data_IF_002897343606
#
_entry.id   IF_002897343606
#
_cell.length_a   1.000
_cell.length_b   1.000
_cell.length_c   1.000
_cell.angle_alpha   90.00
_cell.angle_beta   90.00
_cell.angle_gamma   90.00
#
_symmetry.space_group_name_H-M   'P 1'
#
loop_
_entity.id
_entity.type
_entity.pdbx_description
1 polymer ?
#
# COMPACT_ATOMS: atom_id res chain seq x y z
N UNK A 1 -7.64 46.28 6.21
CA UNK A 1 -6.97 45.86 6.71
C UNK A 1 -7.43 44.33 7.45
N UNK A 2 -6.49 43.80 7.09
CA UNK A 2 -6.49 41.91 7.14
C UNK A 2 -5.41 42.07 7.83
N UNK A 3 -5.34 41.65 8.85
CA UNK A 3 -4.48 41.19 10.09
C UNK A 3 -4.24 39.83 9.98
N UNK A 4 -2.73 39.68 9.37
CA UNK A 4 -1.78 38.38 9.22
C UNK A 4 -2.51 37.74 10.44
N UNK A 5 -3.26 36.26 10.51
CA UNK A 5 -3.15 35.58 11.58
C UNK A 5 -1.64 35.35 12.18
N UNK A 6 -1.87 35.27 13.40
CA UNK A 6 -0.61 34.82 14.70
C UNK A 6 -0.86 33.35 14.66
N UNK A 7 0.63 32.92 14.24
CA UNK A 7 1.20 31.71 14.15
C UNK A 7 1.50 31.08 15.80
N UNK A 8 1.06 29.83 16.12
CA UNK A 8 1.29 29.33 17.58
C UNK A 8 1.74 27.90 17.51
N UNK A 9 2.43 27.92 18.27
CA UNK A 9 3.30 26.09 18.47
C UNK A 9 3.19 25.99 20.10
N UNK A 10 2.79 24.91 20.83
CA UNK A 10 2.78 24.90 22.15
C UNK A 10 2.95 23.37 22.75
N UNK A 11 4.00 23.92 23.93
CA UNK A 11 4.03 22.00 24.59
C UNK A 11 3.73 22.19 26.13
N UNK A 12 2.63 21.09 26.88
CA UNK A 12 2.22 20.84 28.21
C UNK A 12 4.05 21.10 28.52
N UNK A 13 4.72 21.43 29.49
CA UNK A 13 5.83 21.35 31.04
C UNK A 13 5.43 20.00 31.76
N UNK A 14 4.26 20.26 31.85
CA UNK A 14 3.45 19.74 33.39
C UNK A 14 2.26 19.85 33.28
N UNK A 15 1.83 19.20 33.85
CA UNK A 15 0.47 18.73 34.42
C UNK A 15 -0.54 18.75 35.87
N UNK A 16 -0.61 19.18 36.33
CA UNK A 16 -1.03 19.07 38.14
C UNK A 16 -2.77 19.06 38.11
N UNK A 17 -3.12 18.97 39.50
CA UNK A 17 -4.51 18.81 39.81
C UNK A 17 -5.46 20.40 39.49
N UNK A 18 -4.71 21.66 39.48
CA UNK A 18 -5.65 22.70 39.76
C UNK A 18 -4.58 23.91 38.68
N UNK A 19 -3.70 23.18 38.42
CA UNK A 19 -2.54 24.27 37.34
C UNK A 19 -2.08 23.73 36.33
N UNK A 20 -1.48 24.32 34.36
CA UNK A 20 -0.68 23.79 33.61
C UNK A 20 0.30 24.40 33.68
N UNK A 21 1.37 24.34 33.47
CA UNK A 21 2.46 24.94 33.01
C UNK A 21 3.10 24.44 31.28
N UNK A 22 3.06 25.93 30.66
CA UNK A 22 3.05 25.61 28.92
C UNK A 22 3.83 26.50 28.73
N UNK A 23 4.78 26.12 27.72
CA UNK A 23 5.90 26.78 26.69
C UNK A 23 4.84 27.04 25.60
N UNK A 24 5.07 28.18 25.14
CA UNK A 24 4.45 28.50 23.67
C UNK A 24 5.58 28.95 22.79
N UNK A 25 5.55 29.56 21.55
CA UNK A 25 6.34 29.72 20.81
C UNK A 25 5.28 30.73 19.77
N UNK A 26 5.55 31.59 19.68
CA UNK A 26 4.49 33.20 18.95
C UNK A 26 5.10 33.73 17.80
N UNK A 27 5.18 33.35 16.54
CA UNK A 27 6.03 34.94 15.39
C UNK A 27 5.01 35.73 15.32
N UNK A 28 5.46 37.04 15.51
CA UNK A 28 5.31 38.37 15.05
C UNK A 28 5.81 38.91 13.69
N UNK A 29 4.52 38.63 12.91
CA UNK A 29 5.08 39.75 11.77
C UNK A 29 5.05 41.53 12.37
N UNK A 30 6.33 41.93 11.51
CA UNK A 30 6.66 43.29 11.62
C UNK A 30 6.65 44.49 10.57
N UNK A 31 5.60 45.58 10.52
CA UNK A 31 5.27 46.15 9.15
C UNK A 31 6.71 46.25 8.45
N UNK A 32 8.15 46.11 8.88
CA UNK A 32 9.39 46.21 8.27
C UNK A 32 9.51 45.06 7.35
N UNK A 33 8.75 43.99 7.90
CA UNK A 33 9.48 42.46 6.94
C UNK A 33 9.90 41.81 7.82
N UNK A 34 10.86 42.09 9.10
CA UNK A 34 11.21 41.47 10.04
C UNK A 34 9.98 40.70 10.73
N UNK A 35 10.57 38.99 10.61
CA UNK A 35 9.93 38.28 11.94
C UNK A 35 10.27 38.40 13.12
N UNK A 36 9.49 38.32 14.39
CA UNK A 36 10.56 37.46 15.43
C UNK A 36 9.30 36.72 15.91
N UNK A 37 10.61 36.11 16.50
CA UNK A 37 9.87 34.70 17.46
C UNK A 37 10.41 34.79 18.97
N UNK A 38 8.89 34.42 19.38
CA UNK A 38 9.17 34.70 21.23
C UNK A 38 8.81 33.96 21.98
N UNK A 39 9.73 33.15 22.79
CA UNK A 39 8.97 32.15 23.59
C UNK A 39 8.17 32.31 24.70
N UNK A 40 7.18 32.37 25.03
CA UNK A 40 6.63 32.81 26.19
C UNK A 40 6.07 31.33 27.04
N UNK A 41 6.65 31.80 28.23
CA UNK A 41 6.68 30.37 29.53
C UNK A 41 5.19 31.23 30.52
N UNK A 42 4.28 30.34 30.93
CA UNK A 42 3.23 30.86 32.05
C UNK A 42 2.89 29.74 32.38
N UNK A 43 2.22 29.94 33.88
CA UNK A 43 1.85 28.85 34.77
C UNK A 43 0.21 29.57 34.67
N UNK A 44 -0.71 28.58 34.08
CA UNK A 44 -2.32 28.92 33.76
C UNK A 44 -3.28 28.31 34.95
N UNK A 45 -4.22 28.53 35.64
CA UNK A 45 -5.02 27.70 36.07
C UNK A 45 -6.21 27.02 35.14
N UNK A 46 -6.44 25.60 35.46
CA UNK A 46 -7.02 24.91 34.96
C UNK A 46 -8.76 25.22 34.77
N UNK A 47 -9.66 25.68 33.74
CA UNK A 47 -10.96 25.83 34.10
C UNK A 47 -11.71 24.89 34.68
N UNK A 48 -12.96 25.34 35.67
CA UNK A 48 -13.47 24.40 36.54
C UNK A 48 -14.81 23.60 35.46
N UNK A 49 -14.59 24.60 34.17
CA UNK A 49 -15.79 24.20 33.37
C UNK A 49 -16.33 24.21 31.82
N UNK A 50 -16.03 23.61 31.05
CA UNK A 50 -15.72 23.71 29.74
C UNK A 50 -15.98 25.05 28.92
N UNK A 51 -16.59 26.32 29.57
CA UNK A 51 -17.14 27.34 28.57
C UNK A 51 -16.22 28.60 28.79
N UNK A 52 -15.13 28.44 29.38
CA UNK A 52 -14.10 29.43 29.82
C UNK A 52 -12.53 29.05 29.70
N UNK A 53 -11.92 29.82 28.53
CA UNK A 53 -10.92 29.84 28.27
C UNK A 53 -9.51 30.22 29.72
N UNK A 54 -8.70 28.82 29.60
CA UNK A 54 -7.69 29.16 30.58
C UNK A 54 -7.01 30.98 30.79
N UNK A 55 -7.45 31.45 32.07
CA UNK A 55 -6.53 32.28 32.53
C UNK A 55 -5.10 32.18 33.16
N UNK A 56 -4.09 33.55 33.28
CA UNK A 56 -3.11 33.29 33.73
C UNK A 56 -3.13 33.37 35.70
N UNK A 57 -2.26 32.86 36.10
CA UNK A 57 -2.47 32.60 37.90
C UNK A 57 -2.15 33.77 38.27
N UNK A 58 -1.57 34.87 37.94
CA UNK A 58 -1.25 36.14 38.75
C UNK A 58 -0.83 37.21 37.61
N UNK A 59 -0.98 38.12 37.89
CA UNK A 59 -1.06 39.80 37.63
C UNK A 59 0.77 40.16 37.18
N UNK A 60 1.43 40.26 37.95
CA UNK A 60 2.55 41.02 38.29
C UNK A 60 3.52 40.91 38.81
N UNK A 61 4.72 40.21 38.78
CA UNK A 61 5.29 40.14 37.40
C UNK A 61 4.25 39.05 36.69
N UNK A 62 3.68 39.27 35.53
CA UNK A 62 3.23 38.41 34.77
C UNK A 62 3.25 36.62 34.99
N UNK A 63 4.07 36.21 35.01
CA UNK A 63 4.45 35.17 36.23
C UNK A 63 6.22 35.62 36.39
N UNK A 64 6.96 34.94 37.22
CA UNK A 64 8.24 34.67 37.61
C UNK A 64 8.12 32.92 37.70
N UNK A 65 8.14 32.51 36.35
CA UNK A 65 7.90 30.68 36.52
C UNK A 65 10.05 29.92 37.09
N UNK A 66 9.86 29.57 37.93
CA UNK A 66 11.04 29.13 38.36
C UNK A 66 10.64 27.65 38.15
N UNK A 67 11.64 26.83 37.05
CA UNK A 67 11.55 25.44 36.46
C UNK A 67 12.03 24.41 37.37
N UNK A 68 11.09 23.65 37.66
CA UNK A 68 11.87 22.38 38.13
C UNK A 68 12.73 21.58 37.07
N UNK A 69 13.35 20.33 37.78
CA UNK A 69 14.25 20.24 36.58
C UNK A 69 13.82 19.04 35.57
N UNK A 70 12.49 18.35 35.83
CA UNK A 70 11.83 17.90 34.41
C UNK A 70 11.00 18.87 33.67
N UNK A 71 10.91 19.59 34.45
CA UNK A 71 10.26 21.24 33.56
C UNK A 71 11.04 21.64 32.90
N UNK A 72 11.71 22.10 33.08
CA UNK A 72 13.27 22.56 32.61
C UNK A 72 14.04 21.72 31.24
N UNK A 73 13.67 20.25 31.57
CA UNK A 73 14.95 19.49 30.16
C UNK A 73 13.84 19.07 29.57
N UNK A 74 12.48 19.23 30.03
CA UNK A 74 11.44 19.60 28.92
C UNK A 74 11.23 20.49 28.04
N UNK A 75 11.41 21.62 29.00
CA UNK A 75 11.33 23.16 27.92
C UNK A 75 12.72 23.04 26.88
N UNK A 76 13.90 22.69 27.28
CA UNK A 76 15.46 22.13 26.53
C UNK A 76 14.59 21.03 24.65
N UNK A 77 14.69 20.64 25.65
CA UNK A 77 13.95 18.98 24.26
C UNK A 77 13.19 20.46 23.55
N UNK A 78 11.72 20.73 24.05
CA UNK A 78 10.66 21.85 23.51
C UNK A 78 11.67 22.86 22.45
N UNK A 79 12.43 23.72 22.72
CA UNK A 79 12.96 24.46 22.32
C UNK A 79 14.23 23.82 21.16
N UNK A 80 15.14 22.59 21.16
CA UNK A 80 15.72 22.04 20.69
C UNK A 80 14.79 21.60 19.22
N UNK A 81 14.11 21.44 19.47
CA UNK A 81 12.93 20.43 18.76
C UNK A 81 12.59 21.88 17.70
N UNK A 82 12.15 22.30 18.31
CA UNK A 82 11.29 23.45 17.34
C UNK A 82 11.89 24.83 17.19
N UNK A 83 12.43 25.37 17.56
CA UNK A 83 12.82 27.06 17.11
C UNK A 83 13.32 27.17 16.06
N UNK A 84 14.59 26.37 15.38
CA UNK A 84 14.42 26.72 13.71
C UNK A 84 13.50 26.50 13.26
N UNK A 85 12.57 25.38 12.74
CA UNK A 85 11.31 25.12 12.19
C UNK A 85 10.30 26.23 12.38
N UNK A 86 10.12 26.35 13.34
CA UNK A 86 9.08 27.50 13.64
C UNK A 86 9.61 28.92 13.19
N UNK A 87 10.87 29.19 13.35
CA UNK A 87 11.53 30.05 13.05
C UNK A 87 11.30 30.46 11.79
N UNK A 88 11.64 29.52 10.48
CA UNK A 88 11.68 29.57 9.01
C UNK A 88 10.71 29.42 8.63
N UNK A 89 9.38 29.53 9.11
CA UNK A 89 8.31 29.05 9.11
C UNK A 89 7.35 27.91 8.74
N UNK A 90 7.74 27.01 9.20
CA UNK A 90 7.49 25.87 9.21
C UNK A 90 6.73 25.04 10.21
N UNK A 91 5.00 24.58 10.21
CA UNK A 91 4.37 24.33 11.01
C UNK A 91 4.77 22.35 11.28
N UNK A 92 5.40 21.83 10.32
CA UNK A 92 6.02 20.66 10.85
C UNK A 92 7.40 20.67 10.01
N UNK A 93 8.19 20.13 10.72
CA UNK A 93 9.01 19.59 9.71
C UNK A 93 9.75 17.79 9.77
N UNK A 94 10.62 17.51 9.10
CA UNK A 94 11.26 16.53 8.93
C UNK A 94 12.99 16.47 9.56
N UNK A 95 13.23 16.01 10.58
CA UNK A 95 14.45 16.12 11.29
C UNK A 95 15.79 15.06 10.43
N UNK A 96 16.66 15.28 9.84
CA UNK A 96 17.29 14.45 9.06
C UNK A 96 18.42 13.30 10.01
N UNK A 97 18.53 13.66 11.54
CA UNK A 97 19.19 13.41 11.99
C UNK A 97 18.76 12.08 12.67
N UNK A 98 17.57 11.77 12.94
CA UNK A 98 16.20 10.94 13.22
C UNK A 98 15.29 10.56 12.31
N UNK A 99 15.65 10.04 10.96
CA UNK A 99 14.83 10.08 9.77
C UNK A 99 13.76 9.14 9.98
N UNK A 100 14.18 7.91 10.84
CA UNK A 100 13.27 6.74 11.25
C UNK A 100 12.18 6.57 12.52
N UNK A 101 11.97 7.51 13.01
CA UNK A 101 11.27 7.81 14.31
C UNK A 101 9.95 7.63 13.55
N UNK A 102 8.78 7.92 14.61
CA UNK A 102 7.76 7.80 14.69
C UNK A 102 6.74 9.21 14.24
N UNK A 103 7.68 10.17 14.43
CA UNK A 103 7.71 11.86 14.33
C UNK A 103 8.11 12.13 12.37
N UNK A 104 8.99 11.91 12.19
CA UNK A 104 9.12 11.71 10.86
C UNK A 104 8.08 10.90 10.11
N UNK A 105 7.64 9.53 10.02
CA UNK A 105 6.63 9.03 9.56
C UNK A 105 5.38 9.81 9.73
N UNK A 106 5.15 10.16 10.67
CA UNK A 106 4.12 10.76 10.52
C UNK A 106 3.68 12.58 9.70
N UNK A 107 5.09 12.95 9.59
CA UNK A 107 5.54 14.18 8.84
C UNK A 107 5.16 13.90 7.57
N UNK A 108 5.85 12.79 7.27
CA UNK A 108 5.74 11.85 5.59
C UNK A 108 4.48 11.95 5.12
N UNK A 109 3.82 10.84 6.57
CA UNK A 109 2.37 11.08 6.00
C UNK A 109 1.72 11.80 5.43
N UNK A 110 1.68 13.17 6.24
CA UNK A 110 1.04 14.17 6.58
C UNK A 110 1.22 14.60 5.30
N UNK A 111 2.17 14.85 4.74
CA UNK A 111 3.10 15.51 3.21
C UNK A 111 2.05 14.74 2.35
N UNK A 112 2.31 13.62 2.21
CA UNK A 112 1.37 12.68 1.39
C UNK A 112 -0.28 12.47 1.33
N UNK A 113 -0.48 12.69 2.69
CA UNK A 113 -2.16 13.09 2.48
C UNK A 113 -2.32 14.12 2.25
N UNK A 114 -2.32 15.40 1.59
CA UNK A 114 -2.24 16.36 1.76
C UNK A 114 -3.46 16.53 0.69
N UNK A 115 -4.48 17.40 1.00
CA UNK A 115 -5.97 17.40 -0.46
C UNK A 115 -5.54 17.51 -1.58
N UNK A 116 -4.00 18.32 -1.88
CA UNK A 116 -3.30 18.77 -3.53
C UNK A 116 -2.95 17.47 -3.73
N UNK A 117 -3.39 16.62 -3.92
CA UNK A 117 -2.13 15.17 -3.42
C UNK A 117 -1.41 15.62 -5.92
N UNK A 118 -2.19 16.47 -6.34
CA UNK A 118 -1.77 16.43 -8.01
C UNK A 118 -0.49 17.13 -7.99
N UNK A 119 -0.81 18.37 -7.28
CA UNK A 119 0.24 19.28 -6.85
C UNK A 119 1.76 18.79 -6.41
N UNK A 120 1.46 18.21 -5.37
CA UNK A 120 2.85 17.16 -4.89
C UNK A 120 3.11 16.32 -5.60
N UNK A 121 2.27 15.25 -6.46
CA UNK A 121 3.15 14.48 -7.80
C UNK A 121 4.08 15.10 -8.42
N UNK A 122 3.39 16.18 -9.08
CA UNK A 122 3.90 17.25 -10.29
C UNK A 122 5.37 18.10 -10.07
N UNK A 123 5.29 18.19 -8.00
CA UNK A 123 6.84 18.98 -7.54
C UNK A 123 7.51 17.58 -7.25
N UNK A 124 6.79 16.33 -6.74
CA UNK A 124 8.40 15.28 -6.80
C UNK A 124 8.46 14.75 -8.13
N UNK A 125 7.89 14.58 -9.20
CA UNK A 125 8.53 14.47 -10.61
C UNK A 125 9.09 15.49 -11.24
N UNK A 126 8.92 16.67 -11.07
CA UNK A 126 9.60 17.97 -11.60
C UNK A 126 11.17 18.43 -10.73
N UNK A 127 10.81 17.47 -9.60
CA UNK A 127 11.88 17.84 -8.90
C UNK A 127 13.30 16.84 -8.64
N UNK A 128 12.95 15.55 -9.27
CA UNK A 128 13.36 14.36 -9.26
C UNK A 128 13.65 13.95 -7.25
N UNK A 129 12.47 14.31 -6.63
CA UNK A 129 12.43 14.17 -5.56
C UNK A 129 12.59 12.40 -4.45
N UNK A 130 12.36 11.72 -5.75
CA UNK A 130 12.12 10.14 -5.74
C UNK A 130 12.68 9.52 -7.01
N UNK A 131 14.26 9.13 -6.40
CA UNK A 131 14.85 8.43 -7.91
C UNK A 131 14.24 7.44 -8.19
N UNK A 132 14.46 6.72 -9.48
CA UNK A 132 13.31 6.20 -10.33
C UNK A 132 13.89 4.39 -9.29
N UNK A 133 15.53 4.51 -9.08
CA UNK A 133 16.15 3.55 -8.12
C UNK A 133 15.37 2.99 -6.95
N UNK A 134 14.73 4.38 -5.99
CA UNK A 134 14.22 4.17 -5.04
C UNK A 134 12.68 3.38 -5.01
N UNK A 135 12.17 3.90 -6.38
CA UNK A 135 10.45 3.25 -6.55
C UNK A 135 10.60 2.08 -6.88
N UNK A 136 11.96 1.46 -7.94
CA UNK A 136 11.79 0.25 -7.83
C UNK A 136 12.36 -1.03 -6.62
N UNK A 137 13.06 -0.07 -5.87
CA UNK A 137 13.24 -0.88 -4.27
C UNK A 137 11.81 -0.93 -3.84
N UNK A 138 10.76 -0.11 -4.07
CA UNK A 138 9.64 0.05 -3.04
C UNK A 138 8.65 -1.10 -3.45
N UNK A 139 8.79 -1.12 -5.25
CA UNK A 139 7.83 -2.02 -5.98
C UNK A 139 9.08 -3.72 -5.51
N UNK A 140 9.69 -3.85 -5.65
CA UNK A 140 10.91 -4.93 -5.09
C UNK A 140 10.26 -5.33 -3.40
N UNK A 141 10.30 -4.74 -3.03
CA UNK A 141 10.02 -4.98 -1.93
C UNK A 141 8.56 -5.18 -1.18
N UNK A 142 7.65 -4.77 -1.60
CA UNK A 142 6.29 -5.53 -2.19
C UNK A 142 5.91 -6.56 -2.69
N UNK A 143 6.58 -6.69 -3.49
CA UNK A 143 6.30 -7.66 -4.30
C UNK A 143 6.91 -9.52 -3.28
N UNK A 144 8.06 -9.38 -2.93
CA UNK A 144 8.44 -10.00 -2.16
C UNK A 144 7.78 -9.99 -0.92
N UNK A 145 6.86 -9.10 0.07
CA UNK A 145 5.82 -8.85 1.42
C UNK A 145 5.11 -9.74 0.62
N UNK A 146 4.18 -10.07 -0.35
CA UNK A 146 3.26 -10.31 -1.05
C UNK A 146 3.62 -11.82 -1.38
N UNK A 147 5.03 -12.55 -2.24
CA UNK A 147 5.28 -13.82 -1.97
C UNK A 147 5.30 -14.47 -0.68
N UNK A 148 5.76 -14.02 0.14
CA UNK A 148 6.31 -14.29 1.60
C UNK A 148 4.99 -14.37 2.33
N UNK A 149 3.88 -13.40 2.03
CA UNK A 149 2.76 -13.61 2.57
C UNK A 149 1.86 -14.88 1.71
N UNK A 150 1.79 -14.85 0.38
CA UNK A 150 1.45 -16.42 -0.79
C UNK A 150 1.78 -17.50 0.20
N UNK A 151 2.91 -17.84 0.51
CA UNK A 151 3.86 -18.91 0.40
C UNK A 151 3.28 -19.10 2.43
N UNK A 152 2.66 -18.06 3.08
CA UNK A 152 2.26 -18.29 4.31
C UNK A 152 0.69 -18.75 4.41
N UNK A 153 0.25 -18.51 3.24
CA UNK A 153 -1.14 -18.89 3.32
C UNK A 153 -1.50 -19.86 2.42
N UNK A 154 -0.30 -20.19 1.84
CA UNK A 154 -0.40 -21.90 1.62
C UNK A 154 0.19 -23.10 2.35
N UNK A 155 -0.11 -22.67 3.40
CA UNK A 155 0.56 -23.17 5.01
C UNK A 155 -0.93 -23.54 5.64
N UNK A 156 -1.61 -22.47 5.30
CA UNK A 156 -2.74 -22.36 6.15
C UNK A 156 -3.83 -23.22 5.17
N UNK A 157 -4.52 -23.42 6.11
CA UNK A 157 -6.24 -24.33 5.12
C UNK A 157 -7.18 -23.52 5.30
N UNK A 158 -6.88 -21.94 4.74
CA UNK A 158 -7.54 -20.91 4.07
C UNK A 158 -9.06 -20.94 3.46
N UNK A 159 -10.22 -20.77 3.84
CA UNK A 159 -11.27 -20.44 2.77
C UNK A 159 -10.81 -19.91 1.88
N UNK A 160 -11.62 -19.83 0.16
CA UNK A 160 -11.52 -19.24 -1.13
C UNK A 160 -11.55 -17.95 -0.55
N UNK A 161 -12.34 -16.95 -0.05
CA UNK A 161 -12.26 -15.43 0.26
C UNK A 161 -10.80 -14.86 0.62
N UNK A 162 -10.04 -15.50 1.34
CA UNK A 162 -8.57 -15.06 1.81
C UNK A 162 -7.94 -15.06 0.52
N UNK A 163 -8.02 -16.08 -0.45
CA UNK A 163 -7.19 -15.96 -1.94
C UNK A 163 -7.91 -15.13 -3.13
N UNK A 164 -9.13 -14.97 -2.58
CA UNK A 164 -9.74 -13.64 -3.65
C UNK A 164 -9.29 -12.30 -3.35
N UNK A 165 -8.74 -12.16 -2.12
CA UNK A 165 -8.27 -10.41 -1.71
C UNK A 165 -6.90 -10.94 -2.02
N UNK A 166 -6.68 -11.42 -1.68
CA UNK A 166 -4.75 -11.87 -2.27
C UNK A 166 -4.87 -11.48 -3.14
N UNK A 167 -5.51 -12.10 -4.52
CA UNK A 167 -5.16 -12.06 -5.94
C UNK A 167 -5.69 -10.85 -6.52
N UNK A 168 -6.92 -10.02 -5.83
CA UNK A 168 -7.43 -8.92 -5.96
C UNK A 168 -6.56 -7.39 -6.14
N UNK A 169 -5.41 -7.84 -4.82
CA UNK A 169 -4.60 -6.91 -4.20
C UNK A 169 -2.96 -7.13 -5.52
N UNK A 170 -2.42 -8.34 -5.53
CA UNK A 170 -1.86 -8.72 -6.37
C UNK A 170 -1.71 -8.85 -8.00
N UNK A 171 -2.73 -8.43 -8.37
CA UNK A 171 -3.00 -9.26 -9.47
C UNK A 171 -1.70 -9.22 -10.93
N UNK A 172 -0.85 -8.70 -10.32
CA UNK A 172 0.55 -8.69 -11.41
C UNK A 172 0.74 -10.07 -11.24
N UNK A 173 0.91 -11.23 -10.31
CA UNK A 173 1.12 -12.46 -10.20
C UNK A 173 0.67 -13.04 -11.13
N UNK A 174 -0.76 -12.69 -12.05
CA UNK A 174 -1.28 -13.45 -13.02
C UNK A 174 -0.82 -13.06 -14.20
N UNK A 175 -0.16 -12.40 -14.62
CA UNK A 175 1.18 -12.24 -15.48
C UNK A 175 1.10 -10.08 -16.45
N UNK A 176 1.74 -10.04 -17.03
CA UNK A 176 1.43 -9.15 -18.19
C UNK A 176 -0.34 -9.04 -18.86
N UNK A 177 -0.76 -10.13 -18.52
CA UNK A 177 -1.97 -10.16 -19.98
C UNK A 177 -3.16 -9.27 -19.01
N UNK A 178 -2.85 -8.63 -17.95
CA UNK A 178 -3.86 -7.71 -17.09
C UNK A 178 -3.14 -6.25 -16.73
N UNK A 179 -4.50 -5.51 -16.93
CA UNK A 179 -4.31 -4.07 -16.61
C UNK A 179 -4.46 -4.03 -15.28
N UNK A 180 -5.96 -4.47 -14.89
CA UNK A 180 -6.62 -4.21 -13.08
C UNK A 180 -7.64 -4.78 -13.24
N UNK A 181 -8.17 -5.37 -11.84
CA UNK A 181 -9.16 -5.65 -11.83
C UNK A 181 -10.22 -4.92 -11.60
N UNK A 182 -11.48 -5.39 -11.79
CA UNK A 182 -12.78 -4.72 -11.88
C UNK A 182 -13.44 -4.34 -10.91
N UNK A 183 -13.79 -3.42 -10.43
CA UNK A 183 -15.18 -3.79 -8.88
C UNK A 183 -16.12 -4.54 -8.96
N UNK A 184 -17.10 -4.47 -10.36
CA UNK A 184 -17.67 -5.46 -10.73
C UNK A 184 -17.32 -7.01 -11.22
N UNK A 185 -18.15 -7.98 -10.69
CA UNK A 185 -18.02 -9.20 -10.56
C UNK A 185 -19.02 -9.86 -11.17
N UNK A 186 -20.19 -9.33 -11.32
CA UNK A 186 -21.87 -10.27 -11.13
C UNK A 186 -21.88 -10.04 -12.83
N UNK A 187 -21.55 -10.81 -13.88
CA UNK A 187 -21.92 -10.98 -15.35
C UNK A 187 -23.31 -10.91 -15.34
N UNK A 188 -23.80 -11.34 -14.59
CA UNK A 188 -25.49 -11.64 -14.52
C UNK A 188 -25.91 -11.47 -13.05
N UNK A 189 -27.73 -11.49 -12.96
CA UNK A 189 -28.07 -11.97 -11.49
C UNK A 189 -27.30 -13.51 -11.37
N UNK A 190 -27.24 -14.31 -11.66
CA UNK A 190 -27.16 -15.46 -10.96
C UNK A 190 -25.51 -16.00 -11.24
N UNK A 191 -24.37 -15.29 -12.26
CA UNK A 191 -23.55 -15.70 -12.69
C UNK A 191 -22.15 -14.71 -11.80
N UNK A 192 -21.56 -14.97 -10.58
CA UNK A 192 -20.80 -13.95 -9.71
C UNK A 192 -19.73 -14.92 -9.77
N UNK A 193 -18.51 -13.80 -10.68
CA UNK A 193 -17.37 -14.89 -10.76
C UNK A 193 -16.28 -13.89 -9.45
N UNK A 194 -15.11 -14.73 -9.33
CA UNK A 194 -14.44 -14.23 -7.87
C UNK A 194 -14.06 -12.55 -9.26
N UNK A 195 -13.24 -12.58 -10.00
CA UNK A 195 -13.12 -11.27 -10.88
C UNK A 195 -13.34 -11.23 -12.02
N UNK A 196 -13.78 -9.40 -12.34
CA UNK A 196 -13.71 -9.10 -13.66
C UNK A 196 -12.45 -8.41 -13.88
N UNK A 197 -11.66 -8.46 -15.21
CA UNK A 197 -10.42 -7.80 -15.53
C UNK A 197 -10.43 -7.37 -16.80
N UNK A 198 -9.71 -6.11 -16.54
CA UNK A 198 -9.47 -5.38 -17.89
C UNK A 198 -8.18 -6.31 -18.63
N UNK A 199 -7.94 -7.23 -19.56
CA UNK A 199 -6.35 -7.51 -20.07
C UNK A 199 -5.96 -6.53 -20.47
N UNK A 200 -4.58 -6.69 -20.57
CA UNK A 200 -3.70 -5.91 -21.88
C UNK A 200 -4.03 -5.09 -22.62
N UNK A 201 -4.79 -6.15 -24.10
CA UNK A 201 -5.62 -5.84 -25.13
C UNK A 201 -6.70 -4.89 -24.68
N UNK A 202 -6.70 -4.70 -23.61
CA UNK A 202 -8.21 -3.91 -24.13
C UNK A 202 -9.45 -4.49 -23.41
N UNK A 203 -9.75 -5.96 -23.39
CA UNK A 203 -10.79 -6.94 -23.56
C UNK A 203 -11.15 -7.43 -22.03
N UNK A 204 -12.17 -7.61 -21.55
CA UNK A 204 -12.73 -8.04 -20.51
C UNK A 204 -12.63 -9.60 -20.22
N UNK A 205 -11.80 -9.93 -19.42
CA UNK A 205 -11.51 -11.31 -19.10
C UNK A 205 -12.23 -11.82 -17.54
N UNK A 206 -11.85 -13.09 -17.49
CA UNK A 206 -12.72 -13.31 -16.32
C UNK A 206 -11.60 -14.38 -15.27
N UNK A 207 -11.27 -14.27 -13.95
CA UNK A 207 -10.86 -14.85 -13.02
C UNK A 207 -11.80 -15.72 -12.41
N UNK A 208 -11.22 -17.01 -12.05
CA UNK A 208 -12.02 -18.06 -10.88
C UNK A 208 -11.18 -18.85 -10.39
N UNK A 209 -10.79 -18.90 -8.99
CA UNK A 209 -10.50 -19.66 -7.97
C UNK A 209 -11.08 -20.60 -7.16
N UNK A 210 -10.30 -21.52 -7.04
CA UNK A 210 -10.93 -22.56 -6.22
C UNK A 210 -9.52 -22.31 -5.15
N UNK A 211 -10.37 -22.87 -3.87
CA UNK A 211 -9.06 -22.86 -2.55
C UNK A 211 -8.25 -24.07 -2.77
N UNK A 212 -7.22 -23.63 -2.64
CA UNK A 212 -5.82 -24.58 -2.86
C UNK A 212 -6.13 -25.92 -2.32
N UNK A 213 -6.68 -25.99 -0.83
CA UNK A 213 -6.20 -27.24 0.15
C UNK A 213 -7.86 -27.52 -0.24
N UNK A 214 -7.93 -28.77 0.70
CA UNK A 214 -9.39 -29.46 0.86
C UNK A 214 -9.67 -30.89 0.04
N UNK A 215 -10.94 -31.44 -0.41
CA UNK A 215 -11.12 -32.69 -0.98
C UNK A 215 -10.66 -32.64 -2.31
N UNK A 216 -10.42 -31.37 -2.77
CA UNK A 216 -10.43 -30.84 -4.21
C UNK A 216 -9.17 -31.54 -5.03
N UNK A 217 -9.53 -32.42 -5.80
CA UNK A 217 -8.33 -33.29 -6.54
C UNK A 217 -8.21 -32.65 -7.73
N UNK A 218 -6.82 -32.43 -8.28
CA UNK A 218 -6.19 -32.13 -9.79
C UNK A 218 -6.59 -33.23 -11.07
N UNK A 219 -6.00 -34.13 -10.32
CA UNK A 219 -6.06 -35.05 -11.32
C UNK A 219 -6.83 -36.77 -10.99
N UNK A 220 -7.37 -37.10 -11.54
CA UNK A 220 -8.24 -38.44 -10.73
C UNK A 220 -7.04 -39.48 -10.11
N UNK A 221 -7.49 -40.21 -9.17
CA UNK A 221 -6.67 -41.04 -8.62
C UNK A 221 -6.43 -42.12 -9.01
N UNK A 222 -6.95 -42.62 -10.07
CA UNK A 222 -6.60 -43.60 -11.53
C UNK A 222 -6.10 -43.06 -12.97
N UNK A 223 -5.09 -43.27 -13.18
CA UNK A 223 -5.23 -43.05 -14.45
C UNK A 223 -6.22 -44.22 -15.52
N UNK A 224 -6.12 -43.25 -16.63
CA UNK A 224 -7.02 -44.11 -17.97
C UNK A 224 -6.14 -44.41 -19.22
N UNK A 225 -6.33 -45.95 -19.05
CA UNK A 225 -5.55 -46.32 -20.20
C UNK A 225 -4.08 -45.77 -19.86
N UNK A 226 -3.43 -45.60 -18.83
CA UNK A 226 -2.01 -45.15 -18.62
C UNK A 226 -2.01 -43.37 -18.64
N UNK A 227 -3.35 -42.82 -18.77
CA UNK A 227 -2.45 -41.54 -19.02
C UNK A 227 -3.55 -40.35 -17.60
N UNK A 228 -2.78 -39.43 -17.10
CA UNK A 228 -3.66 -38.67 -16.56
C UNK A 228 -4.96 -38.11 -16.57
N UNK A 229 -6.20 -37.96 -16.16
CA UNK A 229 -6.87 -37.59 -16.72
C UNK A 229 -7.29 -36.75 -15.17
N UNK A 230 -8.30 -35.03 -15.89
CA UNK A 230 -8.47 -34.03 -14.80
C UNK A 230 -9.67 -34.71 -13.93
N UNK A 231 -9.63 -34.75 -12.67
CA UNK A 231 -10.52 -34.87 -12.02
C UNK A 231 -12.10 -34.26 -12.52
N UNK A 232 -13.02 -35.26 -11.25
CA UNK A 232 -14.36 -34.58 -11.19
C UNK A 232 -14.48 -33.18 -10.51
N UNK A 233 -13.55 -33.09 -10.07
CA UNK A 233 -13.72 -31.79 -9.27
C UNK A 233 -13.28 -30.47 -10.05
N UNK A 234 -11.74 -30.73 -11.17
CA UNK A 234 -11.10 -30.08 -11.51
C UNK A 234 -11.85 -29.75 -12.63
N UNK A 235 -12.52 -30.64 -13.26
CA UNK A 235 -13.73 -30.79 -14.63
C UNK A 235 -14.64 -29.74 -14.30
N UNK A 236 -15.39 -29.65 -13.13
CA UNK A 236 -16.34 -28.99 -12.43
C UNK A 236 -16.40 -27.43 -12.41
N UNK A 237 -14.64 -27.05 -12.13
CA UNK A 237 -14.34 -26.36 -12.21
C UNK A 237 -14.22 -25.12 -13.06
N UNK A 238 -13.24 -26.25 -14.69
CA UNK A 238 -13.32 -25.76 -15.80
C UNK A 238 -14.95 -25.91 -16.59
N UNK A 239 -15.83 -26.65 -16.03
CA UNK A 239 -17.14 -25.71 -16.32
C UNK A 239 -18.16 -24.80 -16.13
N UNK A 240 -17.63 -24.34 -14.88
CA UNK A 240 -18.01 -23.43 -14.38
C UNK A 240 -17.04 -21.79 -14.80
N UNK A 241 -16.13 -22.20 -15.22
CA UNK A 241 -15.04 -20.87 -15.52
C UNK A 241 -15.19 -20.67 -17.24
N UNK A 242 -15.67 -22.02 -17.95
CA UNK A 242 -16.38 -22.01 -19.44
C UNK A 242 -17.93 -21.34 -19.23
N UNK A 243 -19.01 -21.42 -18.49
CA UNK A 243 -20.07 -20.79 -18.05
C UNK A 243 -19.86 -19.48 -18.05
N UNK A 244 -18.95 -18.94 -17.39
CA UNK A 244 -18.70 -17.56 -17.15
C UNK A 244 -18.21 -17.00 -18.49
N UNK A 245 -17.79 -17.34 -19.08
CA UNK A 245 -16.88 -16.76 -20.74
C UNK A 245 -18.30 -16.67 -21.27
N UNK A 246 -19.39 -17.74 -21.61
CA UNK A 246 -20.42 -17.80 -22.39
C UNK A 246 -21.16 -16.85 -22.14
N UNK A 247 -21.55 -16.45 -20.27
CA UNK A 247 -22.32 -15.18 -20.01
C UNK A 247 -21.98 -13.84 -20.35
N UNK A 248 -20.57 -13.91 -20.40
CA UNK A 248 -19.95 -12.46 -20.80
C UNK A 248 -19.96 -12.52 -22.34
N UNK A 249 -19.87 -13.31 -22.72
CA UNK A 249 -20.20 -13.18 -24.33
C UNK A 249 -21.77 -12.48 -24.58
N UNK A 250 -22.89 -13.58 -24.06
CA UNK A 250 -24.43 -13.09 -23.67
C UNK A 250 -24.51 -11.55 -23.72
N UNK A 251 -23.95 -11.38 -22.59
CA UNK A 251 -23.58 -9.40 -22.02
C UNK A 251 -23.02 -8.93 -23.02
N UNK A 252 -22.24 -9.41 -24.30
CA UNK A 252 -21.32 -8.14 -24.78
C UNK A 252 -21.97 -7.24 -25.36
N UNK A 253 -23.34 -7.25 -26.14
CA UNK A 253 -24.13 -5.78 -26.26
C UNK A 253 -25.14 -5.03 -25.56
N UNK A 254 -24.80 -5.66 -24.47
CA UNK A 254 -25.85 -4.78 -22.97
C UNK A 254 -25.00 -3.87 -22.70
N UNK A 255 -25.73 -2.86 -23.33
CA UNK A 255 -25.37 -1.60 -22.56
C UNK A 255 -25.56 -1.04 -21.09
N UNK A 256 -26.00 -1.47 -20.28
CA UNK A 256 -26.13 -2.16 -18.92
C UNK A 256 -24.77 -2.53 -18.11
N UNK A 257 -24.61 -3.64 -18.63
CA UNK A 257 -23.68 -4.39 -18.37
C UNK A 257 -22.37 -4.41 -18.73
N UNK A 258 -21.97 -3.10 -20.10
CA UNK A 258 -21.01 -2.33 -20.28
C UNK A 258 -20.55 -0.89 -19.35
N UNK A 259 -21.67 -0.61 -18.86
CA UNK A 259 -21.85 0.33 -17.70
C UNK A 259 -21.10 0.35 -16.53
N UNK A 260 -21.88 -1.09 -16.27
CA UNK A 260 -20.95 -1.39 -15.06
C UNK A 260 -19.70 -2.24 -15.17
N UNK A 261 -18.82 -2.42 -16.06
CA UNK A 261 -17.78 -2.72 -16.47
C UNK A 261 -16.80 -1.63 -16.77
N UNK A 262 -17.47 -0.46 -16.63
CA UNK A 262 -17.03 0.68 -17.18
C UNK A 262 -15.76 0.86 -18.62
N UNK A 263 -17.20 0.39 -19.19
CA UNK A 263 -16.91 0.18 -20.92
C UNK A 263 -16.04 -0.47 -21.40
N UNK A 264 -15.33 -1.28 -20.71
CA UNK A 264 -14.31 -2.20 -21.03
C UNK A 264 -14.91 -3.94 -21.90
N UNK A 265 -14.51 -3.82 -23.14
CA UNK A 265 -15.14 -4.33 -24.37
C UNK A 265 -15.14 -6.01 -24.05
N UNK A 266 -16.00 -6.64 -24.31
CA UNK A 266 -16.30 -7.85 -23.82
C UNK A 266 -16.44 -8.50 -25.60
N UNK A 267 -15.05 -8.87 -26.18
CA UNK A 267 -15.23 -9.30 -27.21
C UNK A 267 -14.41 -10.61 -26.71
N UNK A 268 -14.89 -12.15 -27.15
CA UNK A 268 -13.83 -13.54 -26.60
C UNK A 268 -13.24 -13.44 -25.44
N UNK A 269 -14.15 -13.30 -23.94
CA UNK A 269 -13.51 -13.15 -23.00
C UNK A 269 -12.81 -14.59 -23.03
N UNK A 270 -11.63 -14.39 -22.52
CA UNK A 270 -10.53 -15.56 -21.76
C UNK A 270 -10.63 -15.72 -20.36
N UNK A 271 -10.74 -16.93 -19.54
CA UNK A 271 -10.66 -17.06 -18.33
C UNK A 271 -9.06 -17.64 -17.61
N UNK A 272 -8.65 -16.95 -16.44
CA UNK A 272 -7.59 -17.79 -15.94
C UNK A 272 -8.83 -18.79 -14.40
N UNK A 273 -8.24 -19.98 -14.51
CA UNK A 273 -9.07 -20.90 -13.62
C UNK A 273 -7.51 -20.97 -12.59
N UNK A 274 -7.19 -21.07 -11.24
CA UNK A 274 -6.25 -21.00 -10.30
C UNK A 274 -7.26 -22.56 -9.85
N UNK A 275 -6.69 -23.57 -9.55
CA UNK A 275 -7.13 -24.69 -9.24
C UNK A 275 -5.93 -25.17 -8.99
N UNK A 276 -6.14 -26.21 -7.95
CA UNK A 276 -5.35 -27.45 -7.04
C UNK A 276 -3.57 -27.03 -7.45
N UNK A 277 -2.65 -27.63 -6.33
CA UNK A 277 -1.82 -27.88 -6.06
C UNK A 277 -0.79 -28.74 -6.78
N UNK A 278 0.38 -28.25 -7.33
CA UNK A 278 1.10 -28.82 -8.12
C UNK A 278 2.50 -28.91 -7.83
N UNK A 279 2.78 -28.78 -6.29
CA UNK A 279 3.65 -29.47 -5.27
C UNK A 279 4.11 -30.92 -5.48
N UNK A 280 3.72 -31.75 -5.37
CA UNK A 280 3.71 -33.11 -5.71
C UNK A 280 3.72 -33.91 -7.03
N UNK A 281 3.62 -33.02 -8.43
CA UNK A 281 3.44 -33.15 -9.42
C UNK A 281 5.03 -33.66 -9.77
N UNK A 282 4.89 -34.72 -10.83
CA UNK A 282 6.17 -35.08 -11.89
C UNK A 282 6.58 -35.18 -13.12
N UNK A 283 7.42 -35.43 -13.60
CA UNK A 283 7.50 -35.26 -14.36
C UNK A 283 6.07 -35.53 -15.80
N UNK A 284 5.12 -36.60 -15.46
CA UNK A 284 4.05 -37.07 -16.22
C UNK A 284 2.98 -36.48 -16.16
N UNK A 285 2.91 -35.69 -14.76
CA UNK A 285 1.59 -35.12 -14.47
C UNK A 285 2.12 -33.71 -15.00
N UNK A 286 3.28 -33.10 -15.20
CA UNK A 286 3.60 -31.88 -15.59
C UNK A 286 3.35 -31.87 -17.17
N UNK A 287 3.82 -33.19 -17.72
CA UNK A 287 3.31 -33.38 -19.45
C UNK A 287 2.08 -33.25 -19.10
N UNK A 288 1.29 -34.05 -18.93
CA UNK A 288 -0.15 -34.34 -19.14
C UNK A 288 -0.82 -32.72 -18.85
N UNK A 289 -0.90 -31.72 -18.09
CA UNK A 289 -0.86 -30.57 -17.60
C UNK A 289 -0.58 -29.64 -18.61
N UNK A 290 0.11 -29.89 -19.08
CA UNK A 290 1.04 -28.79 -20.51
C UNK A 290 0.20 -29.47 -21.71
N UNK A 291 -0.11 -30.73 -21.90
CA UNK A 291 -1.71 -31.37 -23.24
C UNK A 291 -2.79 -31.04 -22.89
N UNK A 292 -3.49 -30.83 -21.05
CA UNK A 292 -4.62 -30.37 -20.82
C UNK A 292 -4.73 -28.47 -21.25
N UNK A 293 -3.94 -27.91 -21.09
CA UNK A 293 -4.29 -26.33 -21.28
C UNK A 293 -3.61 -26.52 -22.51
N UNK A 294 -3.04 -26.89 -23.34
CA UNK A 294 -2.91 -26.68 -24.91
C UNK A 294 -4.13 -27.22 -26.26
N UNK A 295 -5.41 -27.99 -24.83
CA UNK A 295 -6.40 -28.28 -25.64
C UNK A 295 -7.30 -27.01 -25.30
N UNK A 296 -7.32 -25.91 -24.42
CA UNK A 296 -8.05 -24.76 -24.47
C UNK A 296 -7.74 -23.67 -25.51
N UNK A 297 -8.60 -23.13 -25.58
CA UNK A 297 -8.49 -21.72 -26.47
C UNK A 297 -8.90 -20.35 -25.77
N UNK A 298 -9.47 -20.06 -25.05
CA UNK A 298 -9.71 -19.15 -24.06
C UNK A 298 -9.84 -19.52 -22.41
N UNK A 299 -9.27 -20.85 -22.13
CA UNK A 299 -8.98 -20.97 -20.47
C UNK A 299 -7.68 -21.62 -20.65
N UNK A 300 -7.14 -20.92 -19.30
CA UNK A 300 -5.89 -21.39 -18.92
C UNK A 300 -6.15 -22.01 -17.58
N UNK A 301 -5.68 -22.75 -17.15
CA UNK A 301 -5.67 -23.30 -16.11
C UNK A 301 -4.09 -23.32 -15.20
N UNK A 302 -4.39 -23.11 -13.81
CA UNK A 302 -2.84 -22.62 -12.92
C UNK A 302 -3.15 -23.13 -11.95
N UNK A 303 -1.93 -23.81 -11.29
CA UNK A 303 -1.97 -24.27 -9.95
C UNK A 303 -1.87 -23.06 -9.28
N UNK A 304 -1.73 -23.25 -7.73
CA UNK A 304 -1.00 -22.30 -6.73
C UNK A 304 0.29 -21.75 -6.86
N UNK A 305 0.73 -23.26 -7.41
CA UNK A 305 2.36 -23.57 -7.31
C UNK A 305 2.67 -22.54 -8.80
N UNK A 306 2.25 -23.03 -9.86
CA UNK A 306 2.77 -22.31 -10.78
C UNK A 306 2.65 -20.66 -11.16
N UNK A 307 1.36 -20.28 -9.98
CA UNK A 307 1.76 -18.23 -9.62
C UNK A 307 2.39 -18.56 -8.90
N UNK A 308 2.68 -19.26 -8.15
CA UNK A 308 4.18 -18.74 -7.50
C UNK A 308 5.15 -18.48 -7.60
N UNK A 309 5.71 -19.35 -8.42
CA UNK A 309 6.71 -19.67 -9.35
C UNK A 309 6.70 -18.81 -10.38
N UNK A 310 5.59 -17.96 -11.24
CA UNK A 310 5.96 -16.84 -12.00
C UNK A 310 5.99 -16.07 -10.92
N UNK A 311 5.34 -15.65 -9.59
CA UNK A 311 5.91 -14.50 -8.80
C UNK A 311 7.14 -14.63 -8.70
N UNK A 312 7.48 -15.40 -8.09
CA UNK A 312 9.13 -15.47 -7.96
C UNK A 312 10.17 -15.01 -9.32
N UNK A 313 9.57 -15.61 -10.53
CA UNK A 313 10.32 -15.23 -11.48
C UNK A 313 10.46 -13.99 -11.85
N UNK A 314 9.30 -13.69 -11.99
CA UNK A 314 9.31 -11.72 -12.01
C UNK A 314 10.02 -11.12 -11.43
N UNK A 315 10.10 -11.46 -9.61
CA UNK A 315 11.06 -10.81 -8.68
C UNK A 315 12.62 -10.83 -9.22
N UNK A 316 13.09 -12.05 -9.41
CA UNK A 316 14.23 -12.46 -9.83
C UNK A 316 14.97 -11.64 -11.44
N UNK A 317 13.93 -11.22 -11.72
CA UNK A 317 14.26 -10.67 -12.89
C UNK A 317 14.25 -9.11 -12.91
N UNK A 318 13.74 -8.41 -12.21
CA UNK A 318 13.28 -7.12 -11.31
C UNK A 318 14.92 -7.13 -10.76
N UNK A 319 15.43 -7.85 -9.93
CA UNK A 319 16.52 -7.90 -9.33
C UNK A 319 18.07 -7.66 -10.07
N UNK A 320 18.27 -8.63 -11.63
CA UNK A 320 18.74 -8.89 -12.58
C UNK A 320 18.76 -7.24 -13.60
N UNK A 321 17.79 -6.66 -13.47
CA UNK A 321 17.48 -5.72 -14.35
C UNK A 321 18.10 -3.91 -13.15
N UNK A 322 18.68 -4.31 -12.01
CA UNK A 322 18.92 -2.87 -11.29
C UNK A 322 20.02 -2.48 -11.84
N UNK A 323 20.51 -0.74 -12.17
CA UNK A 323 21.94 -0.54 -12.21
C UNK A 323 22.57 -0.78 -11.31
N UNK A 324 23.58 -1.40 -11.17
CA UNK A 324 24.91 -1.26 -10.34
C UNK A 324 24.74 0.08 -9.74
N UNK A 325 24.65 0.54 -8.41
CA UNK A 325 24.87 1.65 -7.62
C UNK A 325 26.06 2.05 -7.36
N UNK A 326 26.80 3.01 -8.02
CA UNK A 326 27.91 3.12 -8.39
C UNK A 326 28.47 3.80 -7.04
N UNK A 327 27.56 4.15 -6.03
CA UNK A 327 27.93 4.47 -4.61
C UNK A 327 28.90 3.38 -3.39
N UNK A 328 28.92 2.10 -3.72
CA UNK A 328 29.44 1.68 -3.51
C UNK A 328 31.31 0.87 -3.32
N UNK A 329 31.53 1.87 -4.66
CA UNK A 329 32.81 1.76 -5.67
C UNK A 329 33.78 2.88 -4.59
N UNK A 330 33.46 3.60 -3.81
CA UNK A 330 34.62 4.54 -3.14
C UNK A 330 34.39 4.39 -1.83
N UNK A 331 35.25 3.22 -1.22
CA UNK A 331 35.81 3.36 0.25
C UNK A 331 37.16 4.30 0.15
N UNK A 332 37.17 5.54 0.81
CA UNK A 332 38.36 5.73 0.71
C UNK A 332 39.79 5.14 0.78
N UNK A 333 40.75 4.79 0.15
CA UNK A 333 41.70 3.85 0.66
C UNK A 333 42.19 5.17 1.46
N UNK A 334 42.85 4.97 2.58
CA UNK A 334 43.93 5.64 3.54
C UNK A 334 44.99 5.45 2.70
N UNK A 335 45.50 6.75 2.25
CA UNK A 335 46.73 6.70 2.22
C UNK A 335 47.43 7.41 3.40
N UNK A 336 48.78 6.82 3.71
CA UNK A 336 49.24 7.97 4.60
C UNK A 336 50.26 8.37 3.89
N UNK A 337 50.38 9.81 4.92
CA UNK A 337 51.44 10.88 4.59
C UNK A 337 50.74 12.11 3.68
#
# INVERSE_FOLDING_TARGET
MDRNPIDHLAKVLRDKKTVITRALFWRIPHHSGKEDVRLKLGRYRKAQDSTHREGPEALIPKSELTLDDEEFKNLIDFIQENYEPFRAGAKAFIPLDKPFDSHTANAVKGLFNHPEKRGLLDFIAQHDIIPEHLILALHHKRRMEAIARFERMLADDLTEQPWQEWFQKNSWVLGTEFVRVLDERAIDTRHISDFLMQAYDGFLDVGEIKRPEGRLMFWADKLDHGNYVPSSDLTKAIMQASRYIYEVEREANSVKFLERVDHVKTIKPRCILIFGRSNDWDSERSESYRILNSSFHNLTVLTYDHVLDRARRLLKHDEESQPEDPGDSERPVDVPF
#
